data_IF_855653161435
#
_entry.id   IF_855653161435
#
_cell.length_a   1.000
_cell.length_b   1.000
_cell.length_c   1.000
_cell.angle_alpha   90.00
_cell.angle_beta   90.00
_cell.angle_gamma   90.00
#
_symmetry.space_group_name_H-M   'P 1'
#
loop_
_entity.id
_entity.type
_entity.pdbx_description
1 polymer ?
#
# COMPACT_ATOMS: atom_id res chain seq x y z
N UNK A 1 18.24 -17.96 -20.58
CA UNK A 1 19.03 -17.04 -20.83
C UNK A 1 20.16 -17.36 -19.93
N UNK A 2 20.53 -18.77 -19.86
CA UNK A 2 20.92 -19.33 -18.62
C UNK A 2 22.44 -18.93 -18.24
N UNK A 3 23.02 -18.40 -19.16
CA UNK A 3 24.42 -18.06 -19.05
C UNK A 3 25.29 -16.92 -19.01
N UNK A 4 24.37 -15.41 -18.38
CA UNK A 4 25.27 -14.73 -18.61
C UNK A 4 25.80 -14.78 -16.90
N UNK A 5 27.54 -14.49 -16.84
CA UNK A 5 27.91 -14.87 -15.82
C UNK A 5 28.26 -13.11 -15.42
N UNK A 6 28.87 -12.47 -16.34
CA UNK A 6 29.57 -10.83 -15.89
C UNK A 6 28.53 -10.22 -16.67
N UNK A 7 28.61 -8.70 -16.37
CA UNK A 7 27.96 -8.03 -16.48
C UNK A 7 29.39 -7.05 -17.01
N UNK A 8 29.33 -7.15 -18.52
CA UNK A 8 30.84 -6.36 -18.60
C UNK A 8 30.58 -5.31 -20.25
N UNK A 9 31.67 -4.68 -20.40
CA UNK A 9 31.83 -3.44 -21.79
C UNK A 9 32.56 -4.55 -22.82
N UNK A 10 32.15 -4.58 -23.86
CA UNK A 10 33.05 -5.36 -24.95
C UNK A 10 34.43 -4.61 -25.24
N UNK A 11 34.95 -3.33 -24.25
CA UNK A 11 36.53 -3.24 -24.24
C UNK A 11 36.77 -3.38 -22.97
N UNK A 12 36.40 -4.16 -22.03
CA UNK A 12 36.60 -4.60 -20.85
C UNK A 12 37.39 -3.52 -20.25
N UNK A 13 36.01 -2.27 -20.02
CA UNK A 13 36.17 -1.49 -19.41
C UNK A 13 34.71 -1.66 -18.48
N UNK A 14 35.38 -1.77 -16.75
CA UNK A 14 34.44 -2.35 -16.27
C UNK A 14 33.44 -1.25 -15.41
N UNK A 15 32.80 -0.06 -17.14
CA UNK A 15 32.13 1.28 -16.30
C UNK A 15 30.71 1.58 -17.42
N UNK A 16 29.55 1.49 -16.96
CA UNK A 16 28.56 2.28 -17.97
C UNK A 16 28.38 3.08 -17.58
N UNK A 17 28.76 4.26 -17.69
CA UNK A 17 29.01 5.63 -17.29
C UNK A 17 27.47 6.29 -17.76
N UNK A 18 26.63 5.89 -19.06
CA UNK A 18 25.51 6.42 -19.40
C UNK A 18 24.38 5.27 -19.18
N UNK A 19 24.46 3.96 -18.50
CA UNK A 19 23.34 3.38 -18.00
C UNK A 19 22.72 3.50 -17.31
N UNK A 20 21.16 4.40 -17.17
CA UNK A 20 20.29 4.76 -16.15
C UNK A 20 19.15 3.71 -15.56
N UNK A 21 18.76 2.67 -16.30
CA UNK A 21 18.05 1.96 -15.85
C UNK A 21 18.33 0.61 -16.26
N UNK A 22 18.28 -0.38 -15.64
CA UNK A 22 18.94 -2.01 -15.90
C UNK A 22 18.01 -2.60 -15.08
N UNK A 23 17.34 -4.04 -16.18
CA UNK A 23 16.13 -4.89 -15.78
C UNK A 23 17.29 -6.19 -15.59
N UNK A 24 17.34 -6.71 -14.65
CA UNK A 24 17.27 -7.94 -14.91
C UNK A 24 17.02 -9.45 -14.11
N UNK A 25 16.47 -10.32 -15.49
CA UNK A 25 15.58 -11.01 -14.90
C UNK A 25 16.27 -12.56 -15.44
N UNK A 26 16.28 -13.28 -14.72
CA UNK A 26 16.38 -14.85 -14.40
C UNK A 26 18.21 -14.97 -15.13
N UNK A 27 18.51 -14.45 -14.74
CA UNK A 27 20.16 -14.63 -14.36
C UNK A 27 20.56 -14.81 -13.44
N UNK A 28 21.14 -16.76 -12.76
CA UNK A 28 21.50 -17.58 -12.19
C UNK A 28 22.53 -17.04 -11.36
N UNK A 29 23.10 -17.26 -12.47
CA UNK A 29 25.03 -16.99 -12.85
C UNK A 29 25.36 -15.63 -12.48
N UNK A 30 24.84 -14.71 -12.51
CA UNK A 30 25.38 -13.18 -12.27
C UNK A 30 25.32 -13.00 -10.96
N UNK A 31 26.51 -12.76 -9.99
CA UNK A 31 26.79 -12.69 -8.71
C UNK A 31 27.11 -11.63 -8.24
N UNK A 32 27.72 -9.94 -8.89
CA UNK A 32 27.44 -8.60 -8.75
C UNK A 32 27.53 -7.81 -9.87
N UNK A 33 27.46 -6.86 -9.52
CA UNK A 33 27.51 -5.64 -10.23
C UNK A 33 28.54 -5.34 -10.36
N UNK A 34 28.65 -4.58 -12.36
CA UNK A 34 30.21 -3.75 -12.43
C UNK A 34 29.74 -2.34 -12.10
N UNK A 35 31.14 -1.41 -11.95
CA UNK A 35 30.92 0.02 -11.56
C UNK A 35 29.49 0.74 -12.12
N UNK A 36 28.45 0.99 -11.65
CA UNK A 36 27.21 1.74 -12.37
C UNK A 36 27.27 2.86 -12.14
N UNK A 37 28.01 3.70 -11.82
CA UNK A 37 27.44 5.37 -11.36
C UNK A 37 26.45 5.99 -11.25
N UNK A 38 26.01 5.91 -12.68
CA UNK A 38 24.44 6.69 -13.38
C UNK A 38 23.55 5.85 -13.25
N UNK A 39 23.25 4.65 -12.53
CA UNK A 39 22.32 4.22 -12.38
C UNK A 39 21.47 4.30 -11.10
N UNK A 40 19.66 4.93 -11.96
CA UNK A 40 18.72 5.30 -10.76
C UNK A 40 17.82 4.26 -10.59
N UNK A 41 18.12 3.37 -11.62
CA UNK A 41 16.64 2.48 -11.56
C UNK A 41 17.00 1.55 -12.20
N UNK A 42 16.42 0.28 -11.06
CA UNK A 42 17.11 -1.12 -11.15
C UNK A 42 16.22 -2.13 -10.52
N UNK A 43 15.39 -3.10 -11.78
CA UNK A 43 14.97 -4.25 -11.37
C UNK A 43 15.80 -5.57 -11.58
N UNK A 44 15.60 -6.24 -10.00
CA UNK A 44 16.19 -7.77 -10.30
C UNK A 44 14.86 -8.33 -10.24
N UNK A 45 15.19 -9.73 -10.71
CA UNK A 45 13.99 -11.01 -10.72
C UNK A 45 14.83 -12.00 -10.83
N UNK A 46 14.68 -13.03 -10.11
CA UNK A 46 14.58 -14.33 -10.08
C UNK A 46 16.20 -14.77 -10.51
N UNK A 47 16.96 -14.26 -10.22
CA UNK A 47 18.79 -14.12 -9.96
C UNK A 47 19.10 -14.38 -8.73
N UNK A 48 20.80 -14.72 -8.54
CA UNK A 48 21.88 -14.96 -7.71
C UNK A 48 21.35 -13.93 -6.13
N UNK A 49 20.99 -14.43 -5.04
CA UNK A 49 21.28 -13.99 -3.65
C UNK A 49 22.56 -12.76 -3.40
N UNK A 50 23.82 -13.58 -3.72
CA UNK A 50 24.49 -12.43 -4.17
C UNK A 50 24.87 -10.96 -4.55
N UNK A 51 24.17 -11.74 -5.70
CA UNK A 51 23.73 -10.35 -7.08
C UNK A 51 23.10 -9.24 -5.97
N UNK A 52 21.94 -9.81 -5.27
CA UNK A 52 21.05 -8.92 -4.38
C UNK A 52 21.81 -8.50 -3.51
N UNK A 53 23.35 -8.59 -2.73
CA UNK A 53 24.25 -8.15 -1.65
C UNK A 53 24.60 -7.31 -2.23
N UNK A 54 24.99 -7.34 -3.77
CA UNK A 54 25.65 -6.50 -4.67
C UNK A 54 24.88 -4.94 -4.35
N UNK A 55 23.90 -4.85 -4.41
CA UNK A 55 22.99 -4.03 -4.89
C UNK A 55 23.22 -2.86 -3.77
N UNK A 56 23.98 -2.65 -2.82
CA UNK A 56 24.48 -2.00 -1.48
C UNK A 56 25.59 -1.44 -2.37
N UNK A 57 25.97 -1.16 -3.06
CA UNK A 57 27.21 -0.52 -4.16
C UNK A 57 26.56 0.43 -4.48
N UNK A 58 25.43 0.12 -4.83
CA UNK A 58 24.58 1.15 -6.28
C UNK A 58 24.41 2.24 -5.83
N UNK A 59 24.78 3.27 -5.42
CA UNK A 59 24.14 4.34 -3.84
C UNK A 59 23.61 5.53 -4.89
N UNK A 60 23.50 4.99 -6.34
CA UNK A 60 22.82 6.54 -7.00
C UNK A 60 21.76 5.45 -7.46
N UNK A 61 20.79 5.03 -6.62
CA UNK A 61 19.37 4.06 -7.25
C UNK A 61 18.71 4.92 -6.10
N UNK A 62 17.49 5.27 -7.59
CA UNK A 62 16.41 6.40 -7.07
C UNK A 62 15.05 5.39 -6.91
N UNK A 63 15.43 4.35 -7.54
CA UNK A 63 14.24 3.23 -7.72
C UNK A 63 14.46 1.91 -7.83
N UNK A 64 14.22 0.99 -6.61
CA UNK A 64 14.46 -0.21 -7.13
C UNK A 64 13.17 -1.32 -6.80
N UNK A 65 13.25 -2.18 -7.41
CA UNK A 65 12.20 -3.68 -7.31
C UNK A 65 13.37 -4.73 -7.38
N UNK A 66 12.83 -5.47 -5.94
CA UNK A 66 13.03 -6.67 -5.66
C UNK A 66 11.78 -7.83 -5.79
N UNK A 67 12.39 -8.71 -7.32
CA UNK A 67 11.16 -9.35 -7.25
C UNK A 67 11.64 -11.06 -7.51
N UNK A 68 10.90 -11.69 -7.23
CA UNK A 68 10.89 -13.22 -7.12
C UNK A 68 12.16 -14.04 -6.86
N UNK A 69 12.49 -13.68 -5.61
CA UNK A 69 13.68 -14.32 -4.40
C UNK A 69 13.09 -15.48 -3.81
N UNK A 70 12.36 -16.42 -3.81
CA UNK A 70 11.81 -17.35 -3.59
C UNK A 70 12.40 -18.14 -2.12
N UNK A 71 13.51 -17.88 -2.35
CA UNK A 71 14.82 -18.81 -1.02
C UNK A 71 14.88 -17.71 0.08
N UNK A 72 14.46 -16.40 -0.49
CA UNK A 72 14.91 -15.31 1.34
C UNK A 72 13.59 -15.49 1.79
N UNK A 73 14.02 -15.88 3.00
CA UNK A 73 13.41 -15.55 4.26
C UNK A 73 12.94 -14.50 5.17
N UNK A 74 14.18 -13.87 4.79
CA UNK A 74 14.56 -12.24 5.08
C UNK A 74 15.40 -11.88 4.09
N UNK A 75 15.29 -9.99 4.01
CA UNK A 75 16.24 -9.46 3.05
C UNK A 75 17.77 -9.18 3.69
N UNK A 76 18.52 -9.47 3.10
CA UNK A 76 20.13 -9.59 3.45
C UNK A 76 20.32 -7.90 4.40
N UNK A 77 21.46 -8.34 5.19
CA UNK A 77 21.39 -7.49 6.01
C UNK A 77 22.20 -6.07 5.48
N UNK A 78 21.99 -4.99 5.05
CA UNK A 78 23.02 -3.68 4.81
C UNK A 78 22.61 -3.91 3.27
N UNK A 79 21.32 -4.40 2.79
CA UNK A 79 21.14 -4.14 1.72
C UNK A 79 20.58 -3.07 1.26
N UNK A 80 19.92 -1.83 1.93
CA UNK A 80 19.51 -0.54 1.97
C UNK A 80 20.10 0.57 2.53
N UNK A 81 20.98 0.06 3.40
CA UNK A 81 22.34 0.72 4.03
C UNK A 81 22.57 2.21 3.57
N UNK A 82 22.80 1.75 2.40
CA UNK A 82 23.95 2.89 1.47
C UNK A 82 22.99 3.94 0.60
N UNK A 83 21.67 3.21 0.46
CA UNK A 83 20.23 3.98 -0.06
C UNK A 83 19.27 5.34 -0.07
N UNK A 84 20.75 6.22 0.34
CA UNK A 84 20.29 7.58 0.52
C UNK A 84 19.06 8.35 -0.38
N UNK A 85 19.34 8.24 -1.44
CA UNK A 85 18.38 8.56 -2.95
C UNK A 85 16.88 8.21 -3.29
N UNK A 86 17.06 6.43 -2.53
CA UNK A 86 15.71 6.16 -2.93
C UNK A 86 14.36 6.36 -2.67
N UNK A 87 14.07 6.82 -3.49
CA UNK A 87 12.85 7.53 -3.44
C UNK A 87 11.36 6.33 -3.40
N UNK A 88 11.53 5.06 -4.60
CA UNK A 88 10.85 4.12 -4.40
C UNK A 88 11.18 2.82 -4.39
N UNK A 89 10.94 2.32 -3.38
CA UNK A 89 11.15 0.96 -3.19
C UNK A 89 9.78 -0.64 -3.10
N UNK A 90 10.11 -1.16 -4.28
CA UNK A 90 9.16 -2.58 -4.48
C UNK A 90 9.63 -3.75 -4.15
N UNK A 91 8.84 -4.47 -3.49
CA UNK A 91 9.16 -5.84 -3.00
C UNK A 91 8.14 -6.74 -3.53
N UNK A 92 9.09 -7.19 -4.42
CA UNK A 92 7.35 -8.48 -5.20
C UNK A 92 7.68 -9.90 -5.09
N UNK A 93 6.89 -10.57 -4.90
CA UNK A 93 6.97 -12.07 -5.44
C UNK A 93 7.83 -12.85 -4.24
N UNK A 94 8.31 -12.44 -2.96
CA UNK A 94 8.89 -12.52 -1.93
C UNK A 94 8.40 -13.66 -1.30
N UNK A 95 7.72 -15.09 -2.17
CA UNK A 95 6.73 -15.65 -1.35
C UNK A 95 7.50 -16.28 0.34
N UNK A 96 8.40 -16.55 0.29
CA UNK A 96 9.08 -17.02 1.88
C UNK A 96 9.53 -15.83 3.18
N UNK A 97 9.32 -14.93 2.21
CA UNK A 97 9.61 -13.87 3.13
C UNK A 97 8.84 -13.24 4.29
N UNK A 98 9.67 -13.74 5.93
CA UNK A 98 8.70 -13.43 7.19
C UNK A 98 9.37 -11.63 7.60
N UNK A 99 9.74 -11.11 7.76
CA UNK A 99 9.83 -9.95 7.88
C UNK A 99 11.28 -8.99 6.82
N UNK A 100 11.31 -7.46 6.86
CA UNK A 100 11.87 -6.65 6.35
C UNK A 100 12.76 -6.41 6.68
N UNK A 101 13.03 -6.74 8.02
CA UNK A 101 14.23 -6.93 8.77
C UNK A 101 14.40 -4.90 9.30
N UNK A 102 15.59 -4.61 10.02
CA UNK A 102 15.85 -3.38 9.99
C UNK A 102 15.89 -2.53 8.61
N UNK A 103 16.18 -2.82 7.63
CA UNK A 103 16.81 -2.27 6.97
C UNK A 103 15.97 -1.06 6.03
N UNK A 104 14.66 -0.69 6.39
CA UNK A 104 14.51 0.72 6.29
C UNK A 104 14.26 1.61 7.10
N UNK A 105 15.99 1.71 8.06
CA UNK A 105 16.02 2.58 8.84
C UNK A 105 16.44 3.30 8.34
N UNK A 106 17.13 3.43 6.93
CA UNK A 106 18.12 4.97 6.63
C UNK A 106 17.56 5.65 5.38
N UNK A 107 16.20 4.81 4.92
CA UNK A 107 15.14 5.30 3.70
C UNK A 107 14.80 6.59 3.80
N UNK A 108 15.25 7.53 4.75
CA UNK A 108 14.26 8.87 5.03
C UNK A 108 13.52 9.52 3.76
N UNK A 109 14.02 9.48 2.41
CA UNK A 109 13.51 10.27 1.13
C UNK A 109 12.32 9.44 0.37
N UNK A 110 12.00 8.48 1.60
CA UNK A 110 11.58 6.98 0.22
C UNK A 110 9.93 7.60 0.26
N UNK A 111 9.29 7.76 -0.85
CA UNK A 111 7.88 8.38 -0.92
C UNK A 111 7.52 7.19 -1.55
N UNK A 112 7.58 6.11 -1.76
CA UNK A 112 6.89 5.02 -2.37
C UNK A 112 7.60 3.73 -1.44
N UNK A 113 6.09 2.69 -1.14
CA UNK A 113 7.02 1.58 -0.85
C UNK A 113 5.84 0.43 -1.11
N UNK A 114 6.40 -0.75 -1.98
CA UNK A 114 4.98 -1.59 -2.33
C UNK A 114 5.47 -2.37 -1.91
N UNK A 115 4.91 -3.64 -1.62
CA UNK A 115 5.01 -4.79 -0.75
C UNK A 115 3.80 -5.42 -1.99
N UNK A 116 3.99 -6.49 -2.77
CA UNK A 116 3.16 -7.33 -3.52
C UNK A 116 3.42 -8.89 -3.62
N UNK A 117 2.55 -9.44 -3.46
CA UNK A 117 2.16 -11.08 -3.27
C UNK A 117 3.88 -11.56 -2.09
N UNK A 118 4.02 -11.04 -1.19
CA UNK A 118 4.70 -11.52 0.02
C UNK A 118 4.27 -12.38 1.11
N UNK A 119 3.35 -13.42 0.69
CA UNK A 119 2.15 -14.31 1.22
C UNK A 119 2.86 -14.22 2.78
N UNK A 120 4.03 -14.78 2.79
CA UNK A 120 4.80 -15.31 4.15
C UNK A 120 4.82 -14.31 5.50
N UNK A 121 4.64 -12.85 4.65
CA UNK A 121 5.40 -12.01 5.72
C UNK A 121 4.37 -11.90 6.47
N UNK A 122 5.03 -11.55 7.85
CA UNK A 122 3.59 -11.63 9.30
C UNK A 122 3.65 -10.68 9.38
N UNK A 123 5.10 -9.81 9.52
CA UNK A 123 4.59 -8.39 10.08
C UNK A 123 5.91 -7.40 9.41
N UNK A 124 5.11 -5.98 9.23
CA UNK A 124 5.96 -5.13 8.63
C UNK A 124 7.01 -4.63 10.22
N UNK A 125 8.22 -3.78 9.70
CA UNK A 125 9.10 -3.29 11.10
C UNK A 125 8.64 -2.72 11.70
N UNK A 126 8.94 -2.24 12.57
CA UNK A 126 9.17 -0.90 13.67
C UNK A 126 9.94 0.58 12.69
N UNK A 127 11.13 -0.04 11.66
CA UNK A 127 11.82 0.99 11.15
C UNK A 127 11.10 1.47 9.99
N UNK A 128 9.45 1.05 9.94
CA UNK A 128 8.36 2.24 8.78
C UNK A 128 8.54 3.78 9.60
N UNK A 129 8.74 3.72 10.96
CA UNK A 129 8.89 4.76 11.44
C UNK A 129 9.97 5.95 11.37
N UNK A 130 11.22 5.34 10.33
CA UNK A 130 11.99 6.31 9.83
C UNK A 130 11.85 7.37 8.32
N UNK A 131 10.44 6.91 7.96
CA UNK A 131 9.65 7.08 6.35
C UNK A 131 9.43 8.26 6.58
N UNK A 132 10.06 9.11 6.62
CA UNK A 132 9.37 10.61 6.97
C UNK A 132 9.07 11.00 5.80
N UNK A 133 9.38 10.77 4.32
CA UNK A 133 9.00 11.42 3.74
C UNK A 133 7.83 10.06 2.34
N UNK A 134 7.55 9.31 3.33
CA UNK A 134 6.67 7.98 2.53
C UNK A 134 5.32 8.76 2.14
N UNK A 135 4.90 8.86 1.06
CA UNK A 135 3.88 9.36 0.51
C UNK A 135 2.66 8.29 0.19
N UNK A 136 3.32 7.25 -0.18
CA UNK A 136 2.30 5.73 -0.30
C UNK A 136 3.32 4.75 0.10
N UNK A 137 1.97 3.92 0.83
CA UNK A 137 2.01 2.54 1.04
C UNK A 137 1.24 2.23 0.51
N UNK A 138 1.64 0.57 -0.17
CA UNK A 138 0.61 -0.27 -0.94
C UNK A 138 1.32 -1.87 -0.32
N UNK A 139 0.20 -2.00 0.27
CA UNK A 139 0.22 -3.96 0.52
C UNK A 139 -0.27 -4.48 -0.06
N UNK A 140 -0.41 -5.93 -1.03
CA UNK A 140 -0.95 -6.50 -1.87
C UNK A 140 -0.77 -7.99 -1.70
N UNK A 141 -1.65 -8.89 -1.64
CA UNK A 141 -1.77 -10.03 -1.14
C UNK A 141 -0.25 -10.60 -0.39
N UNK A 142 -0.63 -9.84 1.25
CA UNK A 142 0.20 -10.32 1.67
C UNK A 142 -0.31 -11.21 3.23
N UNK A 143 -0.36 -12.36 2.73
CA UNK A 143 -1.90 -13.42 3.43
C UNK A 143 -1.56 -13.90 4.22
N UNK A 144 0.20 -13.39 5.17
CA UNK A 144 0.10 -13.87 6.08
C UNK A 144 -0.10 -12.54 7.42
N UNK A 145 0.26 -11.68 6.65
CA UNK A 145 -0.06 -10.38 7.42
C UNK A 145 -1.25 -9.91 8.28
N UNK A 146 -1.02 -9.85 9.40
CA UNK A 146 -2.29 -10.16 10.69
C UNK A 146 -3.03 -8.43 10.69
N UNK A 147 -1.70 -7.44 11.01
CA UNK A 147 -1.89 -6.33 11.37
C UNK A 147 -0.78 -5.38 10.80
N UNK A 148 -1.07 -3.92 10.97
CA UNK A 148 0.20 -3.00 11.18
C UNK A 148 0.83 -2.63 12.09
N UNK A 149 2.21 -2.35 12.33
CA UNK A 149 2.53 -2.15 13.17
C UNK A 149 2.66 -0.75 13.89
N UNK A 150 2.15 -0.68 15.19
CA UNK A 150 1.72 0.34 15.49
C UNK A 150 2.70 1.37 16.16
N UNK A 151 3.73 1.11 16.17
CA UNK A 151 5.21 2.32 16.26
C UNK A 151 5.89 2.47 14.86
N UNK A 152 5.28 1.55 13.81
CA UNK A 152 6.26 1.72 12.60
C UNK A 152 5.72 2.59 12.21
N UNK A 153 4.22 3.04 12.47
CA UNK A 153 2.75 4.50 11.87
C UNK A 153 3.69 5.63 12.20
N UNK A 154 4.27 5.32 13.76
CA UNK A 154 4.24 6.60 14.15
C UNK A 154 4.76 8.32 13.44
N UNK A 155 5.57 7.94 12.54
CA UNK A 155 6.92 8.54 11.76
C UNK A 155 6.19 8.95 10.56
N UNK A 156 5.19 8.00 10.31
CA UNK A 156 4.56 8.15 8.59
C UNK A 156 3.97 9.28 8.48
N UNK A 157 4.31 10.87 8.87
CA UNK A 157 3.61 12.06 8.99
C UNK A 157 3.19 12.52 6.81
N UNK A 158 3.88 12.27 6.36
CA UNK A 158 3.63 12.51 5.02
C UNK A 158 2.87 11.54 4.09
N UNK A 159 2.75 10.56 4.66
CA UNK A 159 1.68 9.64 4.05
C UNK A 159 0.17 9.75 3.58
N UNK A 160 -0.11 9.75 2.36
CA UNK A 160 -1.10 10.38 1.60
C UNK A 160 -1.78 9.33 1.30
N UNK A 161 -1.15 7.84 1.04
CA UNK A 161 -1.88 7.02 0.27
C UNK A 161 -1.82 5.98 0.76
N UNK A 162 -2.72 5.11 1.99
CA UNK A 162 -2.42 3.66 2.27
C UNK A 162 -3.39 2.81 1.58
N UNK A 163 -2.76 1.79 1.05
CA UNK A 163 -3.26 0.90 -0.25
C UNK A 163 -3.42 -0.55 0.59
N UNK A 164 -4.65 -1.06 1.22
CA UNK A 164 -4.44 -2.78 1.30
C UNK A 164 -5.05 -3.72 0.55
N UNK A 165 -4.32 -4.62 -0.60
CA UNK A 165 -5.34 -5.47 -1.45
C UNK A 165 -5.08 -6.84 -0.61
N UNK A 166 -6.02 -7.50 -0.96
CA UNK A 166 -6.02 -8.80 -0.91
C UNK A 166 -5.27 -9.64 0.20
N UNK A 167 -5.02 -9.46 1.29
CA UNK A 167 -4.32 -9.66 2.37
C UNK A 167 -5.64 -10.44 3.20
N UNK A 168 -5.22 -11.67 3.05
CA UNK A 168 -6.57 -12.31 3.31
C UNK A 168 -6.90 -12.55 5.25
N UNK A 169 -6.02 -12.15 5.62
CA UNK A 169 -5.32 -13.12 7.14
C UNK A 169 -5.10 -11.27 7.69
N UNK A 170 -5.49 -10.37 7.43
CA UNK A 170 -5.38 -8.93 7.60
C UNK A 170 -6.61 -8.32 8.43
N UNK A 171 -6.98 -8.50 9.72
CA UNK A 171 -8.11 -8.95 10.90
C UNK A 171 -8.32 -6.98 11.10
N UNK A 172 -7.35 -6.48 11.40
CA UNK A 172 -7.30 -5.03 11.93
C UNK A 172 -6.38 -3.95 11.02
N UNK A 173 -6.37 -2.98 11.17
CA UNK A 173 -5.05 -1.59 10.75
C UNK A 173 -4.25 -1.27 12.02
N UNK A 174 -4.44 -1.51 13.37
CA UNK A 174 -4.26 -1.25 14.17
C UNK A 174 -3.94 0.01 14.91
N UNK A 175 -4.09 0.73 16.38
CA UNK A 175 -4.08 1.96 15.86
C UNK A 175 -3.21 2.96 15.57
N UNK A 176 -1.70 1.93 14.97
CA UNK A 176 -0.52 2.79 15.20
C UNK A 176 -1.34 3.82 13.67
N UNK A 177 -2.63 3.62 12.82
CA UNK A 177 -3.11 4.16 11.94
C UNK A 177 -3.65 6.14 12.42
N UNK A 178 -4.00 6.63 13.78
CA UNK A 178 -4.47 7.49 14.04
C UNK A 178 -3.01 8.80 13.88
N UNK A 179 -1.87 8.02 13.66
CA UNK A 179 -0.69 9.01 13.32
C UNK A 179 -0.73 9.21 12.29
N UNK A 180 -1.54 9.11 11.17
CA UNK A 180 -1.15 9.27 9.49
C UNK A 180 -1.92 10.53 9.14
N UNK A 181 -1.49 11.52 10.03
CA UNK A 181 -2.70 12.61 10.05
C UNK A 181 -2.50 13.57 8.29
N UNK A 182 -1.48 13.09 7.69
CA UNK A 182 -1.38 13.76 6.18
C UNK A 182 -2.15 12.64 5.31
N UNK A 183 -2.70 11.56 5.79
CA UNK A 183 -3.52 10.51 4.90
C UNK A 183 -4.68 10.94 4.43
N UNK A 184 -4.73 10.76 2.61
CA UNK A 184 -5.96 10.91 1.93
C UNK A 184 -6.69 10.35 1.52
N UNK A 185 -5.77 9.03 1.08
CA UNK A 185 -6.67 8.22 0.49
C UNK A 185 -6.47 6.89 1.49
N UNK A 186 -7.46 6.21 1.66
CA UNK A 186 -7.39 4.74 2.68
C UNK A 186 -8.54 3.74 1.12
N UNK A 187 -7.29 3.20 1.07
CA UNK A 187 -8.22 1.76 0.18
C UNK A 187 -7.86 0.53 0.89
N UNK A 188 -8.92 -0.15 1.24
CA UNK A 188 -9.01 -1.64 1.71
C UNK A 188 -9.83 -2.38 0.86
N UNK A 189 -9.32 -3.01 0.12
CA UNK A 189 -9.80 -4.33 -0.95
C UNK A 189 -9.46 -5.85 -0.88
N UNK A 190 -10.90 -6.73 -0.62
CA UNK A 190 -9.93 -8.04 -0.67
C UNK A 190 -9.83 -8.38 0.73
N UNK A 191 -10.41 -7.64 1.89
CA UNK A 191 -9.70 -8.50 2.95
C UNK A 191 -10.54 -8.98 3.87
N UNK A 192 -11.21 -10.00 3.75
CA UNK A 192 -11.94 -10.73 4.35
C UNK A 192 -11.93 -11.04 5.50
N UNK A 193 -11.06 -10.95 6.17
CA UNK A 193 -10.97 -11.01 7.96
C UNK A 193 -10.36 -9.68 8.64
N UNK A 194 -10.97 -8.64 7.79
CA UNK A 194 -10.88 -7.25 8.65
C UNK A 194 -12.69 -7.04 9.11
N UNK A 195 -12.41 -7.06 10.17
CA UNK A 195 -13.76 -6.98 11.59
C UNK A 195 -14.46 -5.69 11.61
N UNK A 196 -12.94 -4.40 11.43
CA UNK A 196 -13.64 -3.28 12.12
C UNK A 196 -12.57 -2.51 11.61
N UNK A 197 -12.23 -1.43 11.62
CA UNK A 197 -11.79 0.14 11.97
C UNK A 197 -11.08 0.52 13.17
N UNK A 198 -10.14 0.97 13.31
CA UNK A 198 -10.13 1.30 14.63
C UNK A 198 -10.89 2.56 14.97
N UNK A 199 -10.87 2.85 16.28
CA UNK A 199 -11.48 3.43 16.90
C UNK A 199 -11.36 5.01 16.90
N UNK A 200 -10.00 5.67 16.94
CA UNK A 200 -9.36 6.32 17.34
C UNK A 200 -8.78 7.30 16.61
N UNK A 201 -9.50 7.08 14.86
CA UNK A 201 -8.95 8.21 13.82
C UNK A 201 -9.78 9.53 13.57
N UNK A 202 -10.51 9.63 14.28
CA UNK A 202 -11.34 11.44 14.69
C UNK A 202 -9.78 12.44 13.92
N UNK A 203 -9.02 12.42 14.41
CA UNK A 203 -7.74 13.73 14.11
C UNK A 203 -7.22 13.43 12.41
N UNK A 204 -7.37 12.26 11.43
CA UNK A 204 -7.37 12.34 10.05
C UNK A 204 -8.09 13.08 9.38
N UNK A 205 -7.76 14.77 9.62
CA UNK A 205 -8.53 15.32 8.79
C UNK A 205 -8.50 15.65 7.75
N UNK A 206 -7.37 15.15 6.85
CA UNK A 206 -6.71 15.44 5.76
C UNK A 206 -7.66 14.01 4.78
N UNK A 207 -7.86 13.04 5.50
CA UNK A 207 -8.46 11.92 4.73
C UNK A 207 -9.76 12.16 3.95
N UNK A 208 -9.96 12.00 2.39
CA UNK A 208 -10.81 12.60 1.76
C UNK A 208 -11.45 11.19 0.83
N UNK A 209 -11.19 10.29 0.91
CA UNK A 209 -11.76 9.25 0.53
C UNK A 209 -11.45 8.06 1.09
N UNK A 210 -12.44 6.68 1.21
CA UNK A 210 -12.40 5.87 2.05
C UNK A 210 -12.87 4.80 1.01
N UNK A 211 -12.32 3.73 0.59
CA UNK A 211 -12.59 2.82 -0.34
C UNK A 211 -12.32 1.27 0.35
N UNK A 212 -13.74 0.57 0.26
CA UNK A 212 -13.65 -0.42 0.89
C UNK A 212 -13.95 -1.80 -0.21
N UNK A 213 -13.85 -2.66 -0.62
CA UNK A 213 -14.40 -3.91 -1.11
C UNK A 213 -13.87 -4.95 -0.95
N UNK A 214 -15.09 -5.84 -0.98
CA UNK A 214 -14.79 -7.59 -0.70
C UNK A 214 -14.07 -7.85 0.64
N UNK A 215 -14.99 -7.00 1.42
CA UNK A 215 -14.00 -6.59 3.19
C UNK A 215 -15.22 -7.51 3.51
N UNK A 216 -15.66 -9.17 3.74
CA UNK A 216 -16.56 -9.66 4.14
C UNK A 216 -16.50 -9.98 5.78
N UNK A 217 -15.68 -9.40 6.27
CA UNK A 217 -15.68 -9.67 8.08
C UNK A 217 -16.47 -7.84 8.27
N UNK A 218 -16.19 -7.11 7.76
CA UNK A 218 -16.08 -5.24 8.39
C UNK A 218 -17.92 -5.59 8.62
N UNK A 219 -18.48 -5.18 9.56
CA UNK A 219 -19.78 -5.20 10.35
C UNK A 219 -20.37 -3.83 10.42
N UNK A 220 -19.69 -3.01 10.67
CA UNK A 220 -19.79 -1.67 11.41
C UNK A 220 -18.61 -0.93 10.62
N UNK A 221 -19.11 0.40 10.50
CA UNK A 221 -17.98 1.41 10.37
C UNK A 221 -17.70 2.38 11.90
N UNK A 222 -16.92 2.97 11.81
CA UNK A 222 -17.03 3.83 12.91
C UNK A 222 -16.93 4.69 13.04
N UNK A 223 -17.89 5.47 13.93
CA UNK A 223 -18.31 7.06 13.96
C UNK A 223 -17.66 8.26 13.74
N UNK A 224 -16.29 8.11 14.14
CA UNK A 224 -15.08 9.26 13.62
C UNK A 224 -14.97 9.68 11.92
N UNK A 225 -15.64 8.24 11.15
CA UNK A 225 -16.53 9.36 9.81
C UNK A 225 -16.98 10.22 9.86
N UNK A 226 -17.78 10.34 10.93
CA UNK A 226 -18.87 11.30 10.78
C UNK A 226 -18.21 12.93 11.51
N UNK A 227 -16.86 12.72 11.78
CA UNK A 227 -16.57 13.87 12.22
C UNK A 227 -15.57 14.54 11.19
N UNK A 228 -15.08 14.14 10.34
CA UNK A 228 -13.88 14.06 9.37
C UNK A 228 -14.65 15.30 8.00
N UNK A 229 -13.66 16.39 8.02
CA UNK A 229 -13.97 17.69 7.37
C UNK A 229 -14.18 17.76 6.01
N UNK A 230 -12.84 16.68 5.79
CA UNK A 230 -12.69 16.84 4.16
C UNK A 230 -12.99 15.23 3.42
N UNK A 231 -13.40 14.26 4.16
CA UNK A 231 -13.93 13.13 3.44
C UNK A 231 -15.14 13.33 2.57
N UNK A 232 -15.02 13.84 1.00
CA UNK A 232 -15.87 13.61 0.05
C UNK A 232 -16.36 12.72 -0.50
N UNK A 233 -15.70 11.39 -0.37
CA UNK A 233 -16.08 10.31 -1.19
C UNK A 233 -15.79 8.99 -0.63
N UNK A 234 -17.31 7.98 -0.68
CA UNK A 234 -17.00 6.80 0.06
C UNK A 234 -17.49 5.63 -1.45
N UNK A 235 -16.74 4.59 -1.08
CA UNK A 235 -17.26 3.50 -1.94
C UNK A 235 -17.30 2.16 -1.15
N UNK A 236 -18.54 1.51 -1.15
CA UNK A 236 -18.78 0.39 -0.83
C UNK A 236 -19.15 -0.75 -2.11
N UNK A 237 -18.14 -1.84 -2.35
CA UNK A 237 -18.36 -2.91 -2.97
C UNK A 237 -18.44 -4.09 -2.64
N UNK A 238 -19.17 -4.57 -2.80
CA UNK A 238 -19.24 -6.59 -1.92
C UNK A 238 -19.03 -6.45 -0.89
N UNK A 239 -19.58 -5.63 0.47
CA UNK A 239 -19.48 -5.72 1.77
C UNK A 239 -20.61 -6.21 2.12
N UNK A 240 -21.12 -7.57 2.06
CA UNK A 240 -22.43 -8.08 2.39
C UNK A 240 -22.79 -8.12 3.89
N UNK A 241 -22.14 -7.89 4.44
CA UNK A 241 -21.98 -7.87 6.29
C UNK A 241 -21.97 -6.24 6.66
N UNK A 242 -22.07 -5.42 6.28
CA UNK A 242 -21.54 -3.92 6.29
C UNK A 242 -23.27 -3.60 6.63
N UNK A 243 -23.42 -3.29 8.24
CA UNK A 243 -25.27 -3.28 8.20
C UNK A 243 -25.59 -1.40 7.66
N UNK A 244 -24.70 -0.52 8.55
CA UNK A 244 -25.51 0.70 8.57
C UNK A 244 -23.61 1.51 8.33
N UNK A 245 -24.01 3.02 7.65
CA UNK A 245 -23.41 4.14 8.02
C UNK A 245 -23.42 4.97 9.60
N UNK A 246 -22.51 5.15 9.46
CA UNK A 246 -22.24 6.46 10.29
C UNK A 246 -22.96 7.61 10.24
N UNK A 247 -23.32 8.28 11.65
CA UNK A 247 -24.04 9.63 11.57
C UNK A 247 -22.99 10.92 11.30
N UNK A 248 -23.30 12.28 10.74
CA UNK A 248 -22.69 13.23 10.90
C UNK A 248 -21.87 13.37 10.00
N UNK A 249 -21.90 12.96 8.55
CA UNK A 249 -20.95 12.98 7.51
C UNK A 249 -21.43 14.20 6.43
N UNK A 250 -21.43 15.15 6.58
CA UNK A 250 -22.01 16.49 6.23
C UNK A 250 -20.91 16.59 4.96
N UNK A 251 -19.98 16.37 4.65
CA UNK A 251 -18.65 16.64 3.66
C UNK A 251 -19.13 15.77 2.83
N UNK A 252 -19.54 14.67 2.58
CA UNK A 252 -19.44 13.71 1.71
C UNK A 252 -20.45 14.12 0.57
N UNK A 253 -19.77 14.08 -0.84
CA UNK A 253 -20.16 14.67 -1.92
C UNK A 253 -20.71 13.19 -2.94
N UNK A 254 -19.43 11.92 -2.48
CA UNK A 254 -19.93 10.89 -3.13
C UNK A 254 -20.31 9.78 -2.78
N UNK A 255 -21.18 8.86 -2.66
CA UNK A 255 -21.20 7.53 -2.20
C UNK A 255 -21.69 6.57 -3.03
N UNK A 256 -21.16 5.78 -3.50
CA UNK A 256 -21.11 4.50 -4.69
C UNK A 256 -21.44 3.14 -3.96
N UNK A 257 -22.39 2.74 -3.50
CA UNK A 257 -23.07 1.03 -2.58
C UNK A 257 -23.11 0.19 -3.92
N UNK A 258 -22.49 -1.06 -3.74
CA UNK A 258 -22.62 -2.43 -5.18
C UNK A 258 -22.32 -3.22 -4.19
N UNK A 259 -23.66 -4.25 -4.56
CA UNK A 259 -23.31 -5.59 -3.74
C UNK A 259 -23.11 -5.44 -2.34
N UNK A 260 -23.69 -5.18 -1.72
CA UNK A 260 -24.11 -4.38 -0.07
C UNK A 260 -25.49 -4.26 0.49
N UNK A 261 -26.02 -5.67 0.42
CA UNK A 261 -27.75 -5.43 0.77
C UNK A 261 -28.01 -5.16 1.90
N UNK A 262 -27.19 -5.22 2.80
CA UNK A 262 -28.03 -4.46 3.73
C UNK A 262 -27.77 -2.64 4.31
N UNK A 263 -26.44 -2.24 3.31
CA UNK A 263 -26.60 -0.75 2.71
C UNK A 263 -27.49 -0.42 1.85
N UNK A 264 -27.63 -1.13 0.99
CA UNK A 264 -28.72 -1.34 -0.44
C UNK A 264 -29.64 -0.65 0.25
N UNK A 265 -30.15 -1.07 1.30
CA UNK A 265 -31.81 -1.15 1.96
C UNK A 265 -31.87 -0.13 3.03
N UNK A 266 -30.96 0.36 3.59
CA UNK A 266 -30.80 1.04 4.55
C UNK A 266 -30.73 2.81 3.67
N UNK A 267 -30.04 2.61 2.71
CA UNK A 267 -29.57 4.24 1.71
C UNK A 267 -31.16 3.92 0.91
N UNK A 268 -32.19 3.43 0.81
CA UNK A 268 -33.21 3.34 -0.25
C UNK A 268 -33.58 4.45 -0.06
N UNK A 269 -33.95 5.26 -0.99
CA UNK A 269 -34.22 6.85 -1.63
C UNK A 269 -35.71 7.25 -0.56
N UNK A 270 -35.66 8.04 0.06
CA UNK A 270 -36.80 8.29 1.09
C UNK A 270 -37.73 7.39 1.81
N UNK A 271 -37.37 6.19 2.16
CA UNK A 271 -37.53 5.11 2.92
C UNK A 271 -36.73 4.68 3.55
N UNK A 272 -35.21 4.26 3.59
CA UNK A 272 -34.24 3.92 4.17
C UNK A 272 -33.92 4.18 5.41
N UNK A 273 -33.61 3.60 6.72
CA UNK A 273 -33.13 4.47 7.47
C UNK A 273 -31.86 5.65 7.87
N UNK A 274 -30.94 5.06 6.94
CA UNK A 274 -30.15 5.82 6.94
C UNK A 274 -29.80 6.82 5.60
N UNK A 275 -30.62 6.99 5.33
CA UNK A 275 -31.49 7.90 3.53
C UNK A 275 -31.57 9.17 4.05
N UNK A 276 -31.41 9.84 5.17
CA UNK A 276 -31.74 11.01 6.45
C UNK A 276 -29.82 11.23 6.94
N UNK A 277 -29.26 10.34 6.56
CA UNK A 277 -28.10 10.54 6.66
C UNK A 277 -26.88 10.81 5.37
N UNK A 278 -27.90 10.83 4.26
CA UNK A 278 -26.84 10.91 2.42
C UNK A 278 -27.88 11.84 1.88
N UNK A 279 -29.21 12.16 2.39
CA UNK A 279 -29.90 12.81 1.37
C UNK A 279 -29.17 14.03 0.96
N UNK A 280 -28.45 14.87 1.80
CA UNK A 280 -27.48 15.99 1.44
C UNK A 280 -25.94 15.42 -0.29
N UNK A 281 -25.75 14.64 -0.01
CA UNK A 281 -24.61 14.08 -0.98
C UNK A 281 -25.20 14.31 -2.42
N UNK A 282 -24.52 14.45 -3.55
CA UNK A 282 -24.47 15.26 -4.45
C UNK A 282 -24.42 14.10 -5.32
N UNK A 283 -23.72 12.92 -5.16
CA UNK A 283 -23.72 11.72 -6.51
C UNK A 283 -24.14 10.36 -5.40
N UNK A 284 -25.44 9.76 -5.46
CA UNK A 284 -25.39 8.72 -4.85
C UNK A 284 -25.83 7.83 -5.62
N UNK A 285 -24.62 6.74 -5.98
CA UNK A 285 -24.97 5.34 -7.46
C UNK A 285 -25.31 3.95 -5.48
N UNK A 286 -26.29 3.21 -6.65
CA UNK A 286 -26.48 1.84 -5.78
C UNK A 286 -27.21 0.67 -6.66
N UNK A 287 -25.56 0.03 -6.85
CA UNK A 287 -26.15 -1.38 -7.91
C UNK A 287 -26.03 -0.91 -9.47
N UNK A 288 -25.22 0.16 -9.53
CA UNK A 288 -25.25 0.98 -10.94
C UNK A 288 -26.23 1.74 -11.26
N UNK A 289 -27.57 1.50 -10.55
CA UNK A 289 -28.26 2.73 -10.39
C UNK A 289 -28.02 4.00 -9.95
N UNK A 290 -28.34 5.15 -10.88
CA UNK A 290 -28.02 6.44 -10.55
C UNK A 290 -29.30 6.87 -9.40
N UNK A 291 -29.44 6.94 -8.23
CA UNK A 291 -30.21 7.34 -6.61
C UNK A 291 -30.42 8.73 -6.81
N UNK A 292 -29.60 9.47 -7.07
CA UNK A 292 -29.49 10.92 -7.02
C UNK A 292 -27.57 11.72 -8.07
N UNK A 293 -28.47 12.69 -8.51
CA UNK A 293 -27.26 13.02 -9.42
C UNK A 293 -27.38 14.57 -9.56
N UNK A 294 -26.60 15.56 -8.96
CA UNK A 294 -26.57 17.47 -8.65
C UNK A 294 -25.42 17.36 -9.35
N UNK A 295 -24.66 16.36 -10.53
CA UNK A 295 -23.55 17.17 -11.23
C UNK A 295 -23.88 17.17 -12.65
N UNK A 296 -23.95 18.94 -13.16
CA UNK A 296 -24.43 18.70 -14.68
C UNK A 296 -23.85 18.01 -15.53
N UNK A 297 -24.98 16.98 -16.30
CA UNK A 297 -24.57 16.45 -17.35
C UNK A 297 -24.24 17.25 -18.54
N UNK A 298 -22.99 17.73 -18.86
CA UNK A 298 -21.81 18.33 -19.90
C UNK A 298 -21.25 17.39 -20.39
#
# INVERSE_FOLDING_TARGET
>A
MDALEELTTVDRGESFPCLRELHISQCPRLTEFPYLPSLGKLSIANSNEMLLRSVMDLTSLSWLQIDKFDELEVLPDGLLQNHKVLESLRICELNNLKTLSHQLDNLSVLKELKIDRCDSLEYLPDGLKNLRSLETLELRDCDSLTSLPVTGLQGLSSLRSLRIKYCKKLSCLSEGVKHLTALQYLHIIGCPEMTYLPEDMQHLNALRELIVWSCNGLVSLPNWLGSLMSLWSLVFWDCPNLISLPDGMQSLKILFITECPHLERRCEKEKGEDWPKIAHVREIRINDREIQSLIPHD
#
